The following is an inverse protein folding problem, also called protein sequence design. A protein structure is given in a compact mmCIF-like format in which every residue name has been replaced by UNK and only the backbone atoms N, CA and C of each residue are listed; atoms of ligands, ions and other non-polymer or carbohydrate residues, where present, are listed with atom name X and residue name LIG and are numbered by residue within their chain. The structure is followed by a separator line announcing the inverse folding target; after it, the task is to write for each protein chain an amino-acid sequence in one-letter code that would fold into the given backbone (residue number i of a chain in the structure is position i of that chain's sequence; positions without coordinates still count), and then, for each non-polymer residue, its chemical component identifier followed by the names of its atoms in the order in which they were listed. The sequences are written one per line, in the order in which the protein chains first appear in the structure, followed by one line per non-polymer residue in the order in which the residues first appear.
data_IF_671047581617
#
_entry.id   IF_671047581617
#
_cell.length_a   1.000
_cell.length_b   1.000
_cell.length_c   1.000
_cell.angle_alpha   90.00
_cell.angle_beta   90.00
_cell.angle_gamma   90.00
#
_symmetry.space_group_name_H-M   'P 1'
#
loop_
_entity.id
_entity.type
_entity.pdbx_description
1 polymer ?
#
# COMPACT_ATOMS: atom_id res chain seq x y z
N UNK A 1 -7.17 31.39 -13.19
CA UNK A 1 -7.36 30.72 -12.02
C UNK A 1 -6.53 31.34 -11.09
N UNK A 2 -6.12 32.39 -10.04
CA UNK A 2 -5.36 32.07 -9.32
C UNK A 2 -5.83 31.93 -7.80
N UNK A 3 -5.54 30.70 -6.90
CA UNK A 3 -6.18 30.24 -5.90
C UNK A 3 -4.55 29.76 -5.04
N UNK A 4 -4.16 30.32 -3.89
CA UNK A 4 -3.22 30.28 -3.11
C UNK A 4 -3.19 28.94 -2.34
N UNK A 5 -2.67 28.03 -3.62
CA UNK A 5 -2.48 26.66 -3.65
C UNK A 5 -1.18 26.46 -3.13
N UNK A 6 -0.99 25.79 -1.74
CA UNK A 6 0.62 25.18 -1.53
C UNK A 6 0.99 24.56 -2.03
N UNK A 7 1.80 24.99 -2.93
CA UNK A 7 3.07 24.00 -3.83
C UNK A 7 3.52 22.79 -3.08
N UNK A 8 2.99 21.67 -3.37
CA UNK A 8 3.95 20.16 -3.13
C UNK A 8 4.95 19.93 -4.09
N UNK A 9 6.17 19.63 -3.08
CA UNK A 9 7.67 19.17 -4.05
C UNK A 9 7.45 17.90 -3.81
N UNK A 10 7.45 17.55 -5.54
CA UNK A 10 7.43 15.71 -5.52
C UNK A 10 8.73 15.93 -6.36
N UNK A 11 9.61 14.61 -5.47
CA UNK A 11 11.05 14.55 -6.40
C UNK A 11 10.68 13.29 -7.16
N UNK A 12 11.19 12.97 -8.35
CA UNK A 12 11.05 12.11 -8.89
C UNK A 12 12.39 11.97 -9.69
N UNK A 13 12.49 10.52 -9.99
CA UNK A 13 14.15 9.85 -10.60
C UNK A 13 13.80 10.24 -12.26
N UNK A 14 14.60 10.12 -13.00
CA UNK A 14 14.65 10.65 -14.75
C UNK A 14 14.23 9.48 -15.10
N UNK A 15 13.58 9.56 -16.02
CA UNK A 15 13.37 8.26 -16.88
C UNK A 15 12.48 6.85 -16.31
N UNK A 16 12.09 7.62 -14.85
CA UNK A 16 11.05 6.34 -13.96
C UNK A 16 9.59 7.08 -13.76
N UNK A 17 8.30 6.13 -14.20
CA UNK A 17 7.22 6.97 -13.77
C UNK A 17 7.13 7.57 -12.52
N UNK A 18 6.20 8.56 -11.93
CA UNK A 18 5.67 9.31 -11.05
C UNK A 18 4.24 9.42 -10.86
N UNK A 19 3.80 9.01 -10.02
CA UNK A 19 2.06 9.19 -9.74
C UNK A 19 1.44 10.37 -9.28
N UNK A 20 1.13 11.06 -9.16
CA UNK A 20 0.46 12.60 -8.67
C UNK A 20 -0.80 11.95 -8.11
N UNK A 21 -1.36 12.31 -6.92
CA UNK A 21 -2.59 11.74 -6.36
C UNK A 21 -3.11 12.90 -5.80
N UNK A 22 -4.21 13.63 -6.71
CA UNK A 22 -5.51 14.19 -5.80
C UNK A 22 -6.59 13.79 -5.11
N UNK A 23 -5.91 13.42 -4.35
CA UNK A 23 -6.84 12.85 -2.84
C UNK A 23 -7.76 14.36 -2.76
N UNK A 24 -8.85 14.66 -2.48
CA UNK A 24 -9.98 15.76 -1.94
C UNK A 24 -10.40 15.21 -0.41
N UNK A 25 -10.12 15.81 0.86
CA UNK A 25 -10.27 15.10 1.97
C UNK A 25 -11.74 15.32 2.02
N UNK A 26 -12.80 15.46 1.45
CA UNK A 26 -14.23 15.36 1.37
C UNK A 26 -15.05 14.64 1.27
N UNK A 27 -15.91 13.94 2.12
CA UNK A 27 -16.45 12.55 1.94
C UNK A 27 -17.30 12.48 0.92
N UNK A 28 -17.85 13.25 -0.12
CA UNK A 28 -18.95 13.24 -0.61
C UNK A 28 -18.64 13.88 -2.34
N UNK A 29 -17.49 13.72 -2.82
CA UNK A 29 -17.16 13.40 -4.23
C UNK A 29 -16.94 12.63 -5.12
N UNK A 30 -17.60 11.72 -5.04
CA UNK A 30 -17.99 10.67 -5.71
C UNK A 30 -18.55 10.91 -7.73
N UNK A 31 -18.88 11.83 -7.28
CA UNK A 31 -19.52 12.39 -8.35
C UNK A 31 -18.87 13.20 -9.77
N UNK A 32 -17.93 13.75 -9.59
CA UNK A 32 -17.17 14.81 -10.14
C UNK A 32 -16.05 14.46 -10.66
N UNK A 33 -15.54 14.24 -12.21
CA UNK A 33 -14.47 14.17 -12.50
C UNK A 33 -13.33 14.73 -12.22
N UNK A 34 -12.18 14.65 -12.14
CA UNK A 34 -10.75 15.23 -11.61
C UNK A 34 -10.33 15.62 -12.58
N UNK A 35 -9.77 16.97 -13.30
CA UNK A 35 -9.44 17.71 -14.16
C UNK A 35 -7.77 17.37 -13.41
N UNK A 36 -6.78 17.73 -14.19
CA UNK A 36 -5.27 17.54 -14.49
C UNK A 36 -4.68 19.08 -15.12
N UNK A 37 -4.32 19.51 -14.97
CA UNK A 37 -3.41 20.34 -15.89
C UNK A 37 -1.74 20.95 -15.95
N UNK A 38 -1.19 21.27 -16.66
CA UNK A 38 0.10 21.27 -16.22
C UNK A 38 0.39 22.95 -16.78
N UNK A 39 1.31 23.53 -16.06
CA UNK A 39 1.62 24.98 -16.12
C UNK A 39 3.48 25.25 -15.88
N UNK A 40 3.06 26.02 -17.30
CA UNK A 40 5.43 26.10 -17.76
C UNK A 40 4.71 27.67 -17.68
N UNK A 41 5.74 28.21 -18.10
CA UNK A 41 5.67 29.59 -18.46
C UNK A 41 4.79 30.33 -18.11
N UNK A 42 3.95 30.64 -16.55
CA UNK A 42 2.45 30.81 -16.66
C UNK A 42 1.63 30.63 -17.30
N UNK A 43 1.94 29.83 -18.53
CA UNK A 43 1.09 29.10 -19.32
C UNK A 43 0.26 27.62 -18.71
N UNK A 44 -1.03 27.53 -18.51
CA UNK A 44 -1.74 26.02 -18.17
C UNK A 44 -2.45 25.45 -19.03
N UNK A 45 -2.41 24.35 -19.10
CA UNK A 45 -3.07 23.47 -20.18
C UNK A 45 -3.63 22.33 -19.60
N UNK A 46 -4.75 22.14 -20.07
CA UNK A 46 -5.37 20.92 -19.68
C UNK A 46 -4.34 19.72 -20.20
N UNK A 47 -4.13 18.73 -19.36
CA UNK A 47 -4.07 16.74 -19.73
C UNK A 47 -5.44 16.08 -19.83
N UNK A 48 -5.34 16.12 -21.06
CA UNK A 48 -6.54 15.54 -21.55
C UNK A 48 -6.60 13.86 -20.93
N UNK A 49 -7.74 13.60 -20.88
CA UNK A 49 -8.26 12.48 -19.64
C UNK A 49 -8.03 11.09 -21.06
N UNK A 50 -7.81 11.44 -22.01
CA UNK A 50 -7.77 10.24 -22.97
C UNK A 50 -6.06 9.83 -22.82
N UNK A 51 -5.51 8.53 -23.05
CA UNK A 51 -4.40 8.07 -23.01
C UNK A 51 -3.27 8.96 -23.19
N UNK A 52 -2.78 9.54 -23.27
CA UNK A 52 -1.64 10.36 -23.82
C UNK A 52 -0.63 9.37 -23.63
N UNK A 53 0.04 9.36 -24.69
CA UNK A 53 1.17 8.50 -25.05
C UNK A 53 2.28 8.28 -23.65
N UNK A 54 2.25 9.38 -22.89
CA UNK A 54 3.29 10.00 -21.44
C UNK A 54 2.39 10.20 -20.43
N UNK A 55 1.38 10.09 -20.34
CA UNK A 55 0.62 10.35 -18.98
C UNK A 55 -1.11 9.66 -19.20
N UNK A 56 -1.28 8.81 -18.15
CA UNK A 56 -2.50 8.69 -17.84
C UNK A 56 -3.11 8.82 -16.27
N UNK A 57 -4.67 9.05 -16.76
CA UNK A 57 -5.40 9.98 -15.80
C UNK A 57 -6.55 8.58 -15.33
N UNK A 58 -6.08 7.93 -13.90
CA UNK A 58 -7.23 6.69 -13.46
C UNK A 58 -7.82 7.78 -12.32
N UNK A 59 -9.05 7.89 -12.25
CA UNK A 59 -9.79 8.25 -11.22
C UNK A 59 -9.29 10.01 -10.91
N UNK A 60 -8.66 9.56 -9.55
CA UNK A 60 -7.86 10.70 -8.69
C UNK A 60 -6.31 11.34 -9.09
N UNK A 61 -5.88 10.51 -10.21
CA UNK A 61 -4.58 10.10 -10.18
C UNK A 61 -4.24 10.22 -11.07
N UNK A 62 -2.77 11.22 -11.64
CA UNK A 62 -2.14 11.46 -13.08
C UNK A 62 -0.89 10.59 -12.64
N UNK A 63 -0.83 9.55 -13.58
CA UNK A 63 0.67 9.07 -13.83
C UNK A 63 1.48 9.34 -14.99
N UNK A 64 2.76 10.26 -14.98
CA UNK A 64 3.40 10.26 -15.87
C UNK A 64 4.09 9.08 -16.28
N UNK A 65 4.24 8.32 -16.97
CA UNK A 65 4.82 7.34 -17.63
C UNK A 65 6.33 7.13 -17.67
N UNK A 66 7.03 8.33 -18.16
CA UNK A 66 8.39 8.86 -18.48
C UNK A 66 8.85 10.37 -17.80
N UNK A 67 9.32 10.44 -16.54
CA UNK A 67 9.96 11.77 -16.14
C UNK A 67 11.15 12.29 -16.59
N UNK A 68 11.23 13.18 -17.26
CA UNK A 68 12.52 14.05 -18.09
C UNK A 68 13.00 15.16 -17.14
N UNK A 69 14.30 15.71 -17.53
CA UNK A 69 14.48 16.57 -16.66
C UNK A 69 13.95 17.76 -17.20
N UNK A 70 13.45 17.93 -18.23
CA UNK A 70 12.94 19.42 -18.99
C UNK A 70 11.65 19.49 -18.26
N UNK A 71 10.91 18.64 -17.56
CA UNK A 71 9.13 18.67 -16.95
C UNK A 71 10.29 19.30 -15.14
N UNK A 72 11.05 19.66 -15.06
CA UNK A 72 11.72 19.91 -13.61
C UNK A 72 11.52 21.24 -13.43
N UNK A 73 10.47 21.88 -12.33
CA UNK A 73 10.09 23.13 -12.16
C UNK A 73 9.13 23.44 -13.03
N UNK A 74 8.50 22.45 -13.68
CA UNK A 74 6.63 22.41 -13.68
C UNK A 74 5.86 21.97 -12.65
N UNK A 75 4.69 22.95 -12.58
CA UNK A 75 3.67 22.36 -11.92
C UNK A 75 2.62 21.84 -12.43
N UNK A 76 1.78 20.68 -11.89
CA UNK A 76 1.04 20.24 -12.16
C UNK A 76 -0.39 20.41 -10.54
N UNK A 77 -1.63 20.71 -11.67
CA UNK A 77 -2.49 21.29 -10.59
C UNK A 77 -3.41 20.17 -11.32
N UNK A 78 -4.03 19.94 -10.20
CA UNK A 78 -5.53 19.22 -9.61
C UNK A 78 -6.67 19.49 -9.48
N UNK A 79 -8.05 19.19 -9.78
CA UNK A 79 -9.22 19.74 -8.85
C UNK A 79 -10.21 19.65 -9.79
N UNK A 80 -11.38 20.46 -9.93
CA UNK A 80 -12.73 20.15 -10.29
C UNK A 80 -12.91 21.84 -11.74
N UNK A 81 -13.19 21.52 -12.46
CA UNK A 81 -13.51 22.31 -13.70
C UNK A 81 -13.15 24.07 -12.72
N UNK A 82 -13.68 23.96 -11.92
CA UNK A 82 -14.03 25.60 -11.23
C UNK A 82 -13.28 25.21 -9.98
N UNK A 83 -12.36 24.51 -9.22
CA UNK A 83 -11.86 24.60 -8.31
C UNK A 83 -10.87 23.54 -8.20
N UNK A 84 -9.40 24.37 -8.54
CA UNK A 84 -8.21 23.76 -8.19
C UNK A 84 -8.05 23.56 -6.72
N UNK A 85 -7.41 21.90 -6.28
CA UNK A 85 -7.52 21.31 -5.06
C UNK A 85 -5.80 21.21 -4.34
N UNK A 86 -5.13 20.82 -5.61
CA UNK A 86 -3.98 20.78 -5.19
C UNK A 86 -3.02 21.31 -6.22
N UNK A 87 -1.80 21.51 -6.27
CA UNK A 87 -0.48 22.09 -6.79
C UNK A 87 0.77 21.12 -6.06
N UNK A 88 1.28 20.81 -7.22
CA UNK A 88 2.80 20.02 -7.58
C UNK A 88 4.09 20.62 -8.18
N UNK A 89 4.82 20.50 -7.55
CA UNK A 89 6.02 20.83 -8.39
C UNK A 89 6.79 19.72 -8.52
N UNK A 90 7.41 19.69 -9.64
CA UNK A 90 7.99 18.44 -10.12
C UNK A 90 9.92 18.58 -9.81
N UNK A 91 10.29 18.18 -8.72
CA UNK A 91 11.76 18.42 -9.02
C UNK A 91 12.55 16.71 -9.39
N UNK A 92 12.89 17.10 -10.68
CA UNK A 92 13.21 15.92 -11.41
C UNK A 92 15.44 15.51 -10.51
N UNK A 93 15.51 14.59 -10.73
CA UNK A 93 16.76 14.05 -9.91
C UNK A 93 17.39 13.27 -11.03
N UNK A 94 18.34 14.01 -11.15
CA UNK A 94 19.32 13.41 -11.60
C UNK A 94 20.51 12.80 -11.19
N UNK A 95 21.84 11.52 -11.65
CA UNK A 95 22.94 11.39 -10.64
C UNK A 95 23.71 12.36 -10.19
N UNK A 96 23.51 13.76 -10.85
CA UNK A 96 24.45 14.95 -10.40
C UNK A 96 24.37 15.88 -9.80
N UNK A 97 22.80 15.64 -8.97
CA UNK A 97 22.05 16.84 -8.34
C UNK A 97 21.69 16.00 -6.99
N UNK A 98 21.21 15.91 -5.93
CA UNK A 98 20.94 15.20 -4.85
C UNK A 98 21.00 13.47 -4.59
N UNK A 99 21.80 12.92 -3.71
CA UNK A 99 22.65 11.75 -3.96
C UNK A 99 21.07 10.72 -3.99
N UNK A 100 20.81 10.49 -5.39
CA UNK A 100 19.58 9.76 -5.24
C UNK A 100 19.36 8.52 -4.59
N UNK A 101 20.60 8.38 -4.11
CA UNK A 101 21.05 6.51 -3.56
C UNK A 101 20.92 6.60 -1.86
N UNK A 102 21.01 8.42 -1.64
CA UNK A 102 20.72 8.33 0.18
C UNK A 102 21.97 7.55 0.68
N UNK A 103 23.50 8.24 -0.31
CA UNK A 103 24.80 7.05 0.58
C UNK A 103 24.69 5.79 0.51
N UNK A 104 23.70 5.22 0.04
CA UNK A 104 23.39 2.91 0.08
C UNK A 104 24.00 2.97 -1.43
N UNK A 105 24.68 3.49 -2.53
CA UNK A 105 24.56 3.30 -3.66
C UNK A 105 25.59 4.08 -4.20
N UNK A 106 26.31 3.90 -5.40
CA UNK A 106 26.59 4.92 -6.56
C UNK A 106 25.58 5.10 -7.80
N UNK A 107 25.22 6.00 -7.65
CA UNK A 107 24.23 6.71 -8.90
C UNK A 107 25.36 6.96 -10.05
N UNK A 108 24.10 5.61 -10.89
CA UNK A 108 24.56 5.69 -12.30
C UNK A 108 23.52 6.06 -13.42
N UNK A 109 23.85 6.51 -14.49
CA UNK A 109 22.39 6.74 -15.53
C UNK A 109 22.86 6.06 -17.02
N UNK A 110 21.74 5.19 -17.41
CA UNK A 110 21.42 4.11 -18.08
C UNK A 110 21.16 4.78 -18.94
N UNK A 111 21.23 5.08 -20.46
CA UNK A 111 21.04 5.57 -21.74
C UNK A 111 20.88 6.55 -21.55
N UNK A 112 22.31 7.44 -22.20
CA UNK A 112 22.08 9.02 -22.39
C UNK A 112 21.37 9.46 -23.25
N UNK A 113 19.95 9.04 -23.41
CA UNK A 113 19.06 9.51 -24.52
C UNK A 113 18.58 10.76 -23.95
N UNK A 114 19.17 11.93 -24.88
CA UNK A 114 19.08 13.33 -24.29
C UNK A 114 17.51 13.64 -23.71
N UNK A 115 16.71 12.90 -24.48
CA UNK A 115 15.29 13.19 -23.55
C UNK A 115 14.93 13.25 -22.40
N UNK A 116 15.23 11.65 -21.61
CA UNK A 116 14.89 11.43 -20.41
C UNK A 116 15.95 9.96 -19.62
N UNK A 117 17.19 10.35 -19.65
CA UNK A 117 18.01 9.71 -18.88
C UNK A 117 17.78 8.83 -17.88
N UNK A 118 17.94 7.41 -18.00
CA UNK A 118 17.01 6.75 -16.80
C UNK A 118 18.44 6.47 -15.70
N UNK A 119 18.05 7.45 -14.42
CA UNK A 119 18.77 7.29 -13.34
C UNK A 119 18.48 5.90 -12.71
N UNK A 120 19.97 5.12 -12.05
CA UNK A 120 19.47 3.57 -10.95
C UNK A 120 20.78 4.08 -10.23
N UNK A 121 20.14 3.37 -9.26
CA UNK A 121 21.39 3.17 -7.68
C UNK A 121 22.18 1.81 -8.23
N UNK A 122 24.30 1.38 -8.39
CA UNK A 122 24.53 0.48 -7.88
C UNK A 122 24.44 0.39 -6.57
N UNK A 123 23.86 -0.24 -5.59
CA UNK A 123 23.43 -0.72 -4.31
C UNK A 123 24.93 -1.22 -3.16
N UNK A 124 25.01 -0.47 -2.38
CA UNK A 124 26.37 -1.39 -1.71
C UNK A 124 25.73 -2.73 -1.06
N UNK A 125 26.48 -3.23 -0.61
CA UNK A 125 25.90 -4.68 0.19
C UNK A 125 24.95 -4.75 1.38
N UNK A 126 24.18 -4.98 1.01
CA UNK A 126 22.72 -5.19 2.20
C UNK A 126 21.78 -4.16 1.66
N UNK A 127 22.15 -3.90 0.26
CA UNK A 127 21.14 -2.71 -0.32
C UNK A 127 20.48 -2.98 -1.54
N UNK A 128 19.03 -3.20 -1.74
CA UNK A 128 18.71 -3.50 -2.64
C UNK A 128 17.79 -2.75 -3.59
N UNK A 129 17.02 -2.97 -5.04
CA UNK A 129 16.35 -2.15 -6.00
C UNK A 129 16.73 -1.15 -6.58
N UNK A 130 16.08 -0.74 -7.35
CA UNK A 130 15.98 0.77 -8.33
C UNK A 130 17.22 1.87 -7.71
N UNK A 131 16.99 2.59 -6.83
CA UNK A 131 16.91 3.17 -5.41
C UNK A 131 17.27 2.83 -4.30
N UNK A 132 18.42 1.40 -4.50
CA UNK A 132 18.94 1.29 -2.83
C UNK A 132 17.79 1.52 -1.87
N UNK A 133 16.73 0.91 -1.64
CA UNK A 133 15.93 1.10 -0.54
C UNK A 133 16.59 -0.40 0.71
N UNK A 134 16.17 -0.38 1.62
CA UNK A 134 16.36 -0.97 2.89
C UNK A 134 15.36 -2.20 2.56
N UNK A 135 16.17 -3.75 2.51
CA UNK A 135 15.67 -4.73 2.45
C UNK A 135 15.10 -5.11 4.23
N UNK A 136 13.55 -5.33 4.04
CA UNK A 136 13.23 -6.10 5.78
C UNK A 136 13.61 -7.64 4.93
N UNK A 137 14.89 -8.01 6.17
CA UNK A 137 15.37 -9.35 5.69
C UNK A 137 14.60 -10.49 5.70
N UNK A 138 14.16 -11.57 4.63
CA UNK A 138 13.37 -12.77 4.67
C UNK A 138 12.82 -13.40 5.67
N UNK A 139 14.23 -13.46 6.64
CA UNK A 139 14.33 -13.87 8.19
C UNK A 139 13.41 -13.60 8.99
N UNK A 140 12.97 -11.98 9.02
CA UNK A 140 12.40 -11.80 9.84
C UNK A 140 10.63 -12.29 9.50
N UNK A 141 10.18 -12.04 8.35
CA UNK A 141 9.47 -13.00 7.65
C UNK A 141 9.16 -13.90 7.90
N UNK A 142 9.84 -14.99 8.01
CA UNK A 142 9.42 -16.19 8.13
C UNK A 142 9.72 -16.42 9.69
N UNK A 143 10.56 -15.86 10.41
CA UNK A 143 10.51 -15.98 11.95
C UNK A 143 8.91 -15.95 12.19
N UNK A 144 8.51 -14.47 11.98
CA UNK A 144 6.98 -13.94 12.15
C UNK A 144 6.09 -15.41 11.92
N UNK A 145 6.05 -15.90 10.56
CA UNK A 145 5.70 -17.27 10.19
C UNK A 145 5.48 -17.93 10.70
N UNK A 146 6.68 -18.35 11.66
CA UNK A 146 6.83 -19.51 12.34
C UNK A 146 5.90 -19.30 13.23
N UNK A 147 6.35 -18.27 13.98
CA UNK A 147 5.60 -17.86 15.31
C UNK A 147 4.23 -18.18 15.69
N UNK A 148 3.71 -17.23 14.63
CA UNK A 148 2.19 -17.24 13.86
C UNK A 148 1.73 -18.74 13.78
N UNK A 149 2.61 -19.87 13.49
CA UNK A 149 1.87 -21.32 12.98
C UNK A 149 1.99 -21.97 14.59
N UNK A 150 2.85 -21.32 15.39
CA UNK A 150 3.28 -22.40 16.59
C UNK A 150 1.84 -21.75 17.70
N UNK A 151 1.56 -20.39 17.44
CA UNK A 151 0.46 -19.69 18.13
C UNK A 151 -1.17 -20.78 17.54
N UNK A 152 -0.98 -20.44 16.52
CA UNK A 152 -2.27 -21.39 16.11
C UNK A 152 -2.49 -22.71 16.34
N UNK A 153 -1.51 -23.27 16.09
CA UNK A 153 -1.08 -24.66 16.47
C UNK A 153 -1.51 -25.14 18.09
N UNK A 154 -0.90 -24.34 19.12
CA UNK A 154 -1.53 -24.51 20.26
C UNK A 154 -2.71 -24.34 20.95
N UNK A 155 -3.83 -22.65 20.58
CA UNK A 155 -5.05 -22.55 20.39
C UNK A 155 -5.69 -23.74 19.52
N UNK A 156 -5.22 -24.16 18.55
CA UNK A 156 -6.50 -25.58 18.07
C UNK A 156 -6.01 -26.74 19.26
N UNK A 157 -5.28 -26.62 19.11
CA UNK A 157 -4.85 -27.80 20.49
C UNK A 157 -5.81 -27.99 22.31
N UNK A 158 -5.53 -26.44 22.47
CA UNK A 158 -6.25 -25.82 23.63
C UNK A 158 -7.19 -26.11 23.42
N UNK A 159 -8.25 -25.51 22.69
CA UNK A 159 -9.85 -25.62 21.70
C UNK A 159 -10.14 -27.24 21.55
N UNK A 160 -9.40 -27.84 21.28
CA UNK A 160 -9.61 -29.53 21.14
C UNK A 160 -9.65 -29.94 21.63
N UNK A 161 -8.73 -29.90 23.32
CA UNK A 161 -8.80 -30.72 24.37
C UNK A 161 -10.31 -29.45 25.59
N UNK A 162 -10.37 -28.74 25.47
CA UNK A 162 -11.71 -28.32 26.05
C UNK A 162 -12.78 -28.82 25.40
N UNK A 163 -12.76 -29.16 23.50
CA UNK A 163 -14.18 -29.50 23.49
C UNK A 163 -14.47 -31.44 24.09
N UNK A 164 -13.29 -32.21 24.16
CA UNK A 164 -13.35 -33.46 24.47
C UNK A 164 -13.12 -33.31 25.71
N UNK A 165 -13.02 -32.73 26.55
CA UNK A 165 -13.37 -32.77 28.32
C UNK A 165 -14.70 -32.47 28.44
N UNK A 166 -15.02 -31.47 27.78
CA UNK A 166 -16.75 -31.22 27.64
C UNK A 166 -17.55 -32.41 27.26
N UNK A 167 -17.39 -32.91 26.39
CA UNK A 167 -18.27 -34.15 25.76
C UNK A 167 -17.83 -35.21 26.73
N UNK A 168 -16.42 -35.50 27.25
CA UNK A 168 -16.04 -36.59 28.59
C UNK A 168 -17.48 -36.35 29.51
N UNK A 169 -17.16 -35.05 30.25
CA UNK A 169 -17.90 -34.61 30.93
C UNK A 169 -19.12 -35.00 30.65
N UNK A 170 -20.22 -34.48 29.67
CA UNK A 170 -21.49 -34.76 29.14
C UNK A 170 -21.98 -36.42 29.61
N UNK A 171 -20.68 -36.99 28.70
CA UNK A 171 -20.70 -38.60 28.52
C UNK A 171 -20.84 -39.35 29.98
N UNK A 172 -20.30 -38.79 30.89
CA UNK A 172 -20.44 -39.32 32.42
C UNK A 172 -21.62 -38.51 32.97
N UNK A 173 -22.32 -37.51 32.72
CA UNK A 173 -23.33 -37.11 33.42
C UNK A 173 -24.45 -37.66 32.68
N UNK A 174 -24.20 -38.22 31.60
CA UNK A 174 -25.82 -39.18 30.94
C UNK A 174 -25.73 -40.53 31.51
N UNK A 175 -24.16 -40.95 31.88
CA UNK A 175 -24.39 -42.43 32.30
C UNK A 175 -25.01 -42.05 33.34
N UNK A 176 -24.53 -41.63 34.65
CA UNK A 176 -24.53 -41.15 35.84
C UNK A 176 -26.45 -41.01 36.39
N UNK A 177 -26.82 -40.47 35.28
CA UNK A 177 -28.50 -40.20 35.32
C UNK A 177 -28.67 -41.41 34.65
N UNK A 178 -28.90 -42.15 33.73
CA UNK A 178 -29.17 -43.47 33.34
C UNK A 178 -28.97 -44.42 34.51
N UNK A 179 -28.21 -44.16 35.71
CA UNK A 179 -27.80 -45.26 36.33
C UNK A 179 -29.02 -44.80 37.88
N UNK A 180 -29.62 -43.59 37.85
CA UNK A 180 -30.09 -43.05 39.03
C UNK A 180 -31.48 -43.58 38.39
N UNK A 181 -31.87 -43.08 36.75
CA UNK A 181 -33.78 -43.71 36.56
C UNK A 181 -33.79 -44.84 36.48
N UNK A 182 -32.59 -45.68 36.71
CA UNK A 182 -32.78 -47.23 36.73
C UNK A 182 -32.77 -47.73 38.21
N UNK A 183 -32.26 -46.99 38.83
CA UNK A 183 -32.34 -47.61 40.36
C UNK A 183 -33.92 -47.47 40.81
N UNK A 184 -34.35 -45.74 40.56
CA UNK A 184 -36.04 -45.23 40.62
C UNK A 184 -36.68 -46.57 40.13
N UNK A 185 -36.96 -46.68 39.03
CA UNK A 185 -37.68 -47.72 38.46
C UNK A 185 -37.46 -49.30 39.16
N UNK A 186 -36.15 -49.67 39.57
CA UNK A 186 -36.12 -50.91 41.03
C UNK A 186 -37.29 -50.30 42.20
N UNK A 187 -36.70 -49.14 42.56
CA UNK A 187 -37.96 -49.04 43.80
C UNK A 187 -39.30 -49.03 43.67
N UNK A 188 -39.89 -48.15 42.83
CA UNK A 188 -40.95 -48.32 42.52
C UNK A 188 -41.92 -49.87 41.90
N UNK A 189 -41.10 -50.62 41.61
CA UNK A 189 -41.32 -52.26 41.35
C UNK A 189 -41.18 -53.13 42.08
N UNK A 190 -40.48 -52.66 43.00
CA UNK A 190 -40.58 -53.46 44.83
C UNK A 190 -41.35 -52.72 45.46
N UNK A 191 -41.82 -51.92 45.74
CA UNK A 191 -43.37 -51.33 46.76
C UNK A 191 -45.03 -51.82 46.40
N UNK A 192 -44.95 -52.97 45.75
CA UNK A 192 -46.09 -53.42 45.19
C UNK A 192 -46.23 -54.79 45.50
#
# INVERSE_FOLDING_TARGET
MSTNLNTEIRKAFSGWPLVLNCQSNGANQDKESVCWWFQQNNQTYLIPSNNATLAIIEKANLTLLTVSPEISGYHFICGYQERALRRFEIKVMLCNDDDPCNGRGNCLTYQNDKIAPIVYCKCKDKYFGTFCTEHIPIQSFVKMTIVGCLIATFLLATAAYALLRTRSKHMLQKKSKKRIKKSSKRRKYSSK
#
